data_IF_800007275208
#
_entry.id   IF_800007275208
#
_cell.length_a   1.000
_cell.length_b   1.000
_cell.length_c   1.000
_cell.angle_alpha   90.00
_cell.angle_beta   90.00
_cell.angle_gamma   90.00
#
_symmetry.space_group_name_H-M   'P 1'
#
loop_
_entity.id
_entity.type
_entity.pdbx_description
1 polymer ?
#
# COMPACT_ATOMS: atom_id res chain seq x y z
N UNK A 1 12.98 10.48 -4.55
CA UNK A 1 13.56 10.08 -2.83
C UNK A 1 14.47 11.46 -2.56
N UNK A 2 13.95 12.47 -2.41
CA UNK A 2 14.44 13.71 -2.19
C UNK A 2 12.86 13.86 -0.95
N UNK A 3 11.99 14.20 -0.91
CA UNK A 3 11.45 14.67 -0.46
C UNK A 3 10.54 13.95 1.59
N UNK A 4 10.94 12.90 1.49
CA UNK A 4 11.00 12.43 2.79
C UNK A 4 12.25 13.50 3.99
N UNK A 5 13.23 14.05 3.06
CA UNK A 5 14.04 14.80 3.88
C UNK A 5 13.93 15.98 3.86
N UNK A 6 13.11 16.71 3.10
CA UNK A 6 13.04 17.68 2.28
C UNK A 6 11.65 18.62 3.21
N UNK A 7 10.70 17.57 2.94
CA UNK A 7 9.69 17.94 4.08
C UNK A 7 8.84 17.04 4.89
N UNK A 8 9.65 16.45 6.54
CA UNK A 8 9.07 15.31 6.98
C UNK A 8 7.43 15.37 7.23
N UNK A 9 7.16 16.36 8.15
CA UNK A 9 5.75 16.48 8.30
C UNK A 9 5.16 15.84 7.12
N UNK A 10 4.77 16.56 6.28
CA UNK A 10 3.77 16.23 4.55
C UNK A 10 4.09 14.64 4.44
N UNK A 11 5.43 14.28 4.41
CA UNK A 11 5.59 13.15 4.11
C UNK A 11 4.97 12.37 4.89
N UNK A 12 5.09 12.25 6.29
CA UNK A 12 4.53 11.57 8.07
C UNK A 12 3.17 11.86 7.42
N UNK A 13 2.48 12.60 7.02
CA UNK A 13 1.12 12.76 6.90
C UNK A 13 0.58 12.06 6.07
N UNK A 14 1.01 12.04 4.32
CA UNK A 14 0.81 11.69 3.41
C UNK A 14 0.89 9.69 3.76
N UNK A 15 2.21 9.24 4.61
CA UNK A 15 2.37 7.75 5.19
C UNK A 15 1.14 7.69 6.27
N UNK A 16 1.39 8.56 6.88
CA UNK A 16 -0.24 8.45 7.53
C UNK A 16 -1.53 8.24 7.29
N UNK A 17 -1.69 9.27 6.23
CA UNK A 17 -2.78 8.79 5.18
C UNK A 17 -2.93 7.33 4.84
N UNK A 18 -1.78 6.80 4.70
CA UNK A 18 -1.94 5.88 3.63
C UNK A 18 -2.17 4.77 4.27
N UNK A 19 -1.43 4.73 5.47
CA UNK A 19 -1.66 3.71 6.95
C UNK A 19 -2.93 4.02 7.56
N UNK A 20 -3.77 5.37 7.68
CA UNK A 20 -4.88 5.36 7.94
C UNK A 20 -6.05 5.52 6.96
N UNK A 21 -5.95 4.82 5.53
CA UNK A 21 -6.83 4.46 5.47
C UNK A 21 -7.54 3.05 5.54
N UNK A 22 -7.71 3.23 6.65
CA UNK A 22 -8.61 1.94 7.88
C UNK A 22 -8.14 0.60 7.46
N UNK A 23 -7.93 0.27 8.53
CA UNK A 23 -7.02 -1.12 8.87
C UNK A 23 -8.11 -2.10 7.80
N UNK A 24 -9.38 -1.89 7.84
CA UNK A 24 -9.99 -2.95 6.69
C UNK A 24 -9.70 -2.28 5.46
N UNK A 25 -9.56 -1.23 4.75
CA UNK A 25 -8.81 -1.51 3.63
C UNK A 25 -7.75 -1.96 3.06
N UNK A 26 -6.56 -1.30 4.09
CA UNK A 26 -5.37 -2.10 4.02
C UNK A 26 -4.97 -3.70 3.64
N UNK A 27 -6.00 -3.86 4.79
CA UNK A 27 -6.60 -5.84 5.31
C UNK A 27 -7.35 -6.39 3.27
N UNK A 28 -8.22 -5.41 2.97
CA UNK A 28 -8.64 -5.90 1.89
C UNK A 28 -7.65 -5.74 0.56
N UNK A 29 -6.72 -4.51 0.34
CA UNK A 29 -5.85 -4.18 -0.77
C UNK A 29 -5.11 -5.84 -0.29
N UNK A 30 -4.08 -6.07 0.52
CA UNK A 30 -3.79 -7.21 0.75
C UNK A 30 -4.11 -8.10 0.18
N UNK A 31 -5.48 -8.65 0.70
CA UNK A 31 -5.89 -9.95 0.35
C UNK A 31 -6.21 -9.63 -1.31
N UNK A 32 -6.52 -9.13 -1.88
CA UNK A 32 -7.03 -8.27 -3.05
C UNK A 32 -5.65 -8.59 -4.16
N UNK A 33 -4.31 -8.21 -3.62
CA UNK A 33 -3.24 -8.19 -3.92
C UNK A 33 -2.53 -10.04 -4.33
N UNK A 34 -2.80 -10.82 -2.81
CA UNK A 34 -2.53 -12.18 -2.67
C UNK A 34 -3.03 -12.60 -3.44
N UNK A 35 -4.60 -12.58 -3.89
CA UNK A 35 -5.19 -13.05 -4.92
C UNK A 35 -4.77 -12.93 -6.37
N UNK A 36 -4.50 -11.72 -6.67
CA UNK A 36 -4.25 -11.21 -7.82
C UNK A 36 -3.14 -11.50 -8.07
N UNK A 37 -1.85 -11.87 -6.99
CA UNK A 37 -0.16 -12.67 -7.58
C UNK A 37 -1.02 -13.74 -7.55
N UNK A 38 -1.56 -14.64 -7.08
CA UNK A 38 -1.90 -16.26 -7.25
C UNK A 38 -2.81 -16.25 -8.56
N UNK A 39 -3.27 -15.50 -8.76
CA UNK A 39 -4.20 -15.34 -10.42
C UNK A 39 -3.03 -15.54 -11.37
N UNK A 40 -2.21 -14.38 -11.19
CA UNK A 40 -1.00 -13.89 -12.11
C UNK A 40 -0.10 -15.86 -12.38
N UNK A 41 -0.20 -16.14 -11.28
CA UNK A 41 1.30 -17.40 -10.91
C UNK A 41 0.03 -18.59 -11.64
N UNK A 42 -1.33 -18.90 -11.56
CA UNK A 42 -1.98 -19.41 -12.10
C UNK A 42 -2.08 -19.26 -13.62
N UNK A 43 -1.98 -17.90 -14.37
CA UNK A 43 -2.06 -17.91 -15.56
C UNK A 43 -1.00 -17.64 -16.25
N UNK A 44 0.32 -17.62 -15.60
CA UNK A 44 1.48 -17.94 -16.37
C UNK A 44 1.58 -19.34 -16.41
N UNK A 45 1.32 -20.45 -15.60
CA UNK A 45 1.75 -21.81 -15.66
C UNK A 45 0.55 -22.61 -16.07
#
# INVERSE_FOLDING_TARGET
>A
GLMPFLLPDLWRETFRKLVSLSDGQLRFVGITAMLSGLLLLYWIN
#
